data_IF_599402909736
#
_entry.id   IF_599402909736
#
_cell.length_a   1.000
_cell.length_b   1.000
_cell.length_c   1.000
_cell.angle_alpha   90.00
_cell.angle_beta   90.00
_cell.angle_gamma   90.00
#
_symmetry.space_group_name_H-M   'P 1'
#
loop_
_entity.id
_entity.type
_entity.pdbx_description
1 polymer ?
#
# COMPACT_ATOMS: atom_id res chain seq x y z
N UNK A 1 0.46 -22.97 -12.74
CA UNK A 1 -0.02 -22.50 -12.12
C UNK A 1 0.80 -21.06 -11.83
N UNK A 2 1.38 -20.08 -13.08
CA UNK A 2 2.53 -19.68 -12.32
C UNK A 2 1.49 -18.20 -12.12
N UNK A 3 0.22 -17.50 -12.30
CA UNK A 3 -0.44 -16.40 -11.98
C UNK A 3 -1.04 -16.00 -10.42
N UNK A 4 -1.02 -17.34 -9.82
CA UNK A 4 -1.93 -17.17 -8.47
C UNK A 4 -0.74 -17.11 -7.63
N UNK A 5 0.68 -17.25 -8.12
CA UNK A 5 2.30 -16.98 -6.89
C UNK A 5 2.38 -15.43 -7.37
N UNK A 6 1.92 -15.53 -8.61
CA UNK A 6 2.35 -14.07 -8.37
C UNK A 6 1.63 -13.03 -8.33
N UNK A 7 0.31 -13.13 -8.04
CA UNK A 7 -0.62 -12.43 -6.90
C UNK A 7 -0.48 -12.15 -5.56
N UNK A 8 -0.30 -13.76 -5.22
CA UNK A 8 -0.25 -13.94 -3.51
C UNK A 8 1.06 -12.84 -3.17
N UNK A 9 1.96 -12.67 -4.11
CA UNK A 9 3.66 -11.78 -3.89
C UNK A 9 3.01 -10.43 -3.80
N UNK A 10 2.28 -10.17 -5.08
CA UNK A 10 1.26 -8.72 -4.91
C UNK A 10 0.67 -8.16 -3.52
N UNK A 11 -0.40 -8.76 -3.06
CA UNK A 11 -1.25 -8.52 -1.74
C UNK A 11 -0.07 -8.25 -1.11
N UNK A 12 0.70 -10.01 -0.78
CA UNK A 12 1.52 -9.44 0.15
C UNK A 12 1.82 -8.51 0.72
N UNK A 13 2.98 -8.03 -1.14
CA UNK A 13 3.56 -6.44 -0.63
C UNK A 13 2.56 -5.13 -0.70
N UNK A 14 2.00 -5.66 -1.11
CA UNK A 14 0.43 -4.13 -1.15
C UNK A 14 0.49 -4.29 0.39
N UNK A 15 -0.14 -4.94 0.64
CA UNK A 15 -0.56 -5.21 2.57
C UNK A 15 0.62 -4.72 3.35
N UNK A 16 1.72 -5.59 3.24
CA UNK A 16 2.83 -4.93 4.35
C UNK A 16 2.92 -3.34 3.63
N UNK A 17 2.98 -2.77 2.88
CA UNK A 17 3.31 -1.30 2.36
C UNK A 17 2.44 -0.68 3.54
N UNK A 18 1.27 -1.20 3.13
CA UNK A 18 -0.34 -0.49 3.86
C UNK A 18 0.00 -0.30 5.40
N UNK A 19 0.07 -1.37 5.80
CA UNK A 19 0.19 -1.40 6.67
C UNK A 19 1.27 -0.47 7.49
N UNK A 20 2.52 -0.47 7.02
CA UNK A 20 3.62 0.38 7.39
C UNK A 20 3.06 1.78 6.96
N UNK A 21 2.89 2.05 5.95
CA UNK A 21 1.83 3.61 5.82
C UNK A 21 0.96 3.87 6.20
N UNK A 22 0.44 3.12 7.04
CA UNK A 22 -0.88 3.48 8.11
C UNK A 22 -0.22 3.65 9.78
N UNK A 23 0.43 2.60 9.64
CA UNK A 23 1.58 2.96 11.17
C UNK A 23 1.91 4.34 11.08
N UNK A 24 2.22 5.06 10.30
CA UNK A 24 3.55 6.25 9.59
C UNK A 24 2.45 7.39 10.27
N UNK A 25 0.92 7.09 9.20
CA UNK A 25 0.03 8.19 9.16
C UNK A 25 -0.80 8.52 10.22
N UNK A 26 -1.34 7.36 10.93
CA UNK A 26 -1.91 7.72 12.22
C UNK A 26 -3.40 7.53 11.90
N UNK A 27 -3.93 7.09 12.66
CA UNK A 27 -5.65 6.65 13.01
C UNK A 27 -6.38 7.61 11.95
N UNK A 28 -5.86 8.82 11.63
CA UNK A 28 -6.89 9.87 10.87
C UNK A 28 -5.91 10.95 9.83
N UNK A 29 -4.93 10.58 8.85
CA UNK A 29 -4.32 10.86 8.04
C UNK A 29 -4.65 12.23 7.02
N UNK A 30 -4.50 13.02 7.32
CA UNK A 30 -4.59 14.02 6.08
C UNK A 30 -3.89 13.61 5.00
N UNK A 31 -4.33 14.49 3.92
CA UNK A 31 -3.92 13.93 2.44
C UNK A 31 -2.46 14.24 2.61
N UNK A 32 -1.46 15.07 3.30
CA UNK A 32 -0.18 15.42 3.40
C UNK A 32 0.67 14.16 4.51
N UNK A 33 -0.02 13.88 4.80
CA UNK A 33 0.68 12.51 6.18
C UNK A 33 0.49 11.33 5.53
N UNK A 34 -0.67 11.01 4.96
CA UNK A 34 -1.00 9.72 4.01
C UNK A 34 0.36 9.92 2.46
N UNK A 35 0.55 11.27 1.57
CA UNK A 35 1.83 11.08 0.45
C UNK A 35 3.05 11.47 1.70
N UNK A 36 3.36 12.03 2.61
CA UNK A 36 4.97 11.78 3.43
C UNK A 36 4.89 10.09 4.01
N UNK A 37 4.13 9.49 4.38
CA UNK A 37 3.83 7.83 4.93
C UNK A 37 3.77 7.54 3.55
N UNK A 38 3.38 7.21 2.71
CA UNK A 38 3.62 7.00 1.42
C UNK A 38 4.82 6.42 1.11
N UNK A 39 5.65 8.11 1.01
CA UNK A 39 7.14 8.17 0.82
C UNK A 39 8.15 7.34 1.40
N UNK A 40 7.49 7.80 2.99
CA UNK A 40 8.58 6.93 4.23
C UNK A 40 8.43 5.49 4.25
N UNK A 41 7.08 5.01 4.04
CA UNK A 41 6.82 3.85 3.59
C UNK A 41 7.60 3.00 3.06
N UNK A 42 8.00 3.09 2.05
CA UNK A 42 8.50 2.62 1.06
C UNK A 42 10.04 2.91 0.42
N UNK A 43 10.61 3.57 1.49
CA UNK A 43 12.38 3.96 2.06
C UNK A 43 12.22 2.97 3.24
N UNK A 44 11.35 2.52 3.48
CA UNK A 44 11.08 1.38 4.90
C UNK A 44 11.73 0.09 4.72
N UNK A 45 11.44 -0.07 3.43
CA UNK A 45 11.23 -1.54 2.71
C UNK A 45 12.45 -2.22 2.11
N UNK A 46 13.58 -0.87 1.98
CA UNK A 46 15.27 -1.09 1.91
C UNK A 46 14.75 -1.01 0.09
N UNK A 47 15.97 -0.79 -0.41
CA UNK A 47 16.26 -0.75 -2.03
C UNK A 47 15.80 -1.49 -3.29
N UNK A 48 15.42 -2.86 -2.66
CA UNK A 48 14.43 -3.45 -4.16
C UNK A 48 13.47 -3.86 -4.00
N UNK A 49 12.82 -3.94 -2.57
CA UNK A 49 11.36 -3.81 -2.16
C UNK A 49 10.88 -2.28 -2.44
N UNK A 50 11.71 -1.59 -2.19
CA UNK A 50 11.43 -0.03 -1.93
C UNK A 50 10.60 0.66 -3.40
N UNK A 51 11.58 0.27 -4.41
CA UNK A 51 11.36 0.68 -6.12
C UNK A 51 9.75 -0.45 -6.25
N UNK A 52 9.72 -0.98 -5.77
CA UNK A 52 8.03 -1.83 -6.32
C UNK A 52 7.00 -1.39 -5.78
N UNK A 53 7.28 -0.83 -4.04
CA UNK A 53 6.37 0.06 -3.31
C UNK A 53 6.06 1.50 -4.14
N UNK A 54 7.27 2.04 -4.61
CA UNK A 54 7.05 2.94 -4.96
C UNK A 54 6.21 3.27 -6.44
N UNK A 55 6.13 2.62 -6.98
CA UNK A 55 5.46 2.06 -8.47
C UNK A 55 4.26 1.57 -8.09
N UNK A 56 4.09 0.59 -7.05
CA UNK A 56 2.50 0.60 -6.47
C UNK A 56 1.52 1.74 -5.94
N UNK A 57 2.39 2.73 -5.35
CA UNK A 57 1.92 3.53 -4.48
C UNK A 57 1.22 4.86 -5.98
N UNK A 58 2.24 5.09 -6.51
CA UNK A 58 2.42 6.39 -7.44
C UNK A 58 1.34 5.99 -8.86
N UNK A 59 1.00 4.32 -8.90
CA UNK A 59 -0.46 3.98 -9.77
C UNK A 59 -1.50 4.29 -9.12
N UNK A 60 -1.38 3.95 -7.79
CA UNK A 60 -2.90 3.56 -6.85
C UNK A 60 -2.78 4.96 -6.01
N UNK A 61 -2.43 5.93 -6.24
CA UNK A 61 -2.28 7.00 -5.12
C UNK A 61 -3.51 7.39 -4.67
N UNK A 62 -4.00 7.86 -5.48
CA UNK A 62 -5.62 8.31 -4.97
C UNK A 62 -6.26 7.20 -4.38
N UNK A 63 -6.84 5.94 -4.99
CA UNK A 63 -7.07 5.02 -4.22
C UNK A 63 -6.56 4.54 -2.90
N UNK A 64 -5.28 4.49 -2.90
CA UNK A 64 -5.18 4.25 -1.62
C UNK A 64 -4.83 5.34 -0.51
N UNK A 65 -4.83 6.65 -0.90
CA UNK A 65 -5.16 7.79 0.17
C UNK A 65 -6.52 8.13 0.33
N UNK A 66 -7.77 7.69 -0.32
CA UNK A 66 -9.14 7.68 0.02
C UNK A 66 -9.17 6.63 1.02
N UNK A 67 -8.66 4.83 0.81
CA UNK A 67 -8.69 4.16 1.69
C UNK A 67 -7.87 4.21 2.99
N UNK A 68 -7.21 4.83 3.02
CA UNK A 68 -6.16 5.46 4.39
C UNK A 68 -6.97 6.42 5.32
N UNK A 69 -7.75 7.62 4.53
CA UNK A 69 -8.50 8.61 4.85
C UNK A 69 -9.84 7.98 5.24
N UNK A 70 -10.31 6.90 4.66
CA UNK A 70 -11.71 6.30 5.18
C UNK A 70 -11.58 5.29 6.42
N UNK A 71 -10.02 4.95 6.75
CA UNK A 71 -10.07 4.04 7.93
C UNK A 71 -9.88 2.62 7.39
N UNK A 72 -9.76 2.26 5.79
CA UNK A 72 -9.94 0.85 5.39
C UNK A 72 -8.95 -0.17 5.93
N UNK A 73 -9.09 -0.80 5.74
CA UNK A 73 -8.02 -1.76 6.47
C UNK A 73 -7.17 -2.48 5.11
N UNK A 74 -6.03 -2.53 5.37
CA UNK A 74 -5.06 -2.75 4.44
C UNK A 74 -5.15 -3.61 3.17
N UNK A 75 -5.91 -5.06 3.73
CA UNK A 75 -6.30 -5.77 3.00
C UNK A 75 -7.29 -5.37 1.94
N UNK A 76 -7.88 -4.25 2.09
CA UNK A 76 -9.56 -4.23 1.36
C UNK A 76 -8.78 -3.60 0.25
N UNK A 77 -7.76 -2.30 1.05
CA UNK A 77 -7.26 -0.83 -0.11
C UNK A 77 -6.68 -2.14 -1.57
N UNK A 78 -5.88 -3.32 -0.53
CA UNK A 78 -5.80 -3.62 -1.63
C UNK A 78 -6.53 -5.00 -2.73
N UNK A 79 -7.24 -5.45 -2.03
CA UNK A 79 -8.32 -5.91 -3.06
C UNK A 79 -9.30 -5.08 -4.15
N UNK A 80 -9.19 -3.52 -3.53
CA UNK A 80 -10.05 -2.93 -4.16
C UNK A 80 -9.16 -2.66 -5.96
N UNK A 81 -7.57 -2.33 -5.53
CA UNK A 81 -6.92 -2.18 -6.80
C UNK A 81 -6.39 -3.56 -7.17
N UNK A 82 -7.06 -4.53 -6.96
CA UNK A 82 -6.68 -5.95 -7.99
C UNK A 82 -5.62 -6.61 -7.43
N UNK A 83 -4.98 -5.95 -6.30
CA UNK A 83 -4.07 -6.78 -6.10
C UNK A 83 -3.89 -7.63 -5.16
N UNK A 84 -4.79 -8.09 -4.25
CA UNK A 84 -5.22 -9.28 -3.47
C UNK A 84 -6.78 -9.89 -4.45
N UNK A 85 -6.89 -10.92 -4.18
CA UNK A 85 -8.20 -11.56 -3.92
C UNK A 85 -8.80 -11.36 -3.07
N UNK A 86 -10.02 -11.12 -2.62
CA UNK A 86 -10.70 -10.62 -1.29
C UNK A 86 -10.90 -12.52 -0.74
#
# INVERSE_FOLDING_TARGET
DSVAQGRRIKCRLCTKVLKKIQALAGDDPDESAVQAALQKGCRALGRAVGKRCQQLVSKYREQISEGLQNGDLPQDICAAIGLCSS
#
